data_IF_136735880970
#
_entry.id   IF_136735880970
#
_cell.length_a   1.000
_cell.length_b   1.000
_cell.length_c   1.000
_cell.angle_alpha   90.00
_cell.angle_beta   90.00
_cell.angle_gamma   90.00
#
_symmetry.space_group_name_H-M   'P 1'
#
loop_
_entity.id
_entity.type
_entity.pdbx_description
1 polymer ?
#
# COMPACT_ATOMS: atom_id res chain seq x y z
N UNK A 1 12.88 3.03 -16.77
CA UNK A 1 13.31 2.28 -15.66
C UNK A 1 11.52 3.24 -15.13
N UNK A 2 11.26 3.98 -15.15
CA UNK A 2 10.58 4.68 -14.33
C UNK A 2 9.17 3.78 -13.31
N UNK A 3 8.97 2.63 -13.81
CA UNK A 3 7.84 1.59 -13.19
C UNK A 3 8.61 1.22 -11.66
N UNK A 4 10.02 1.31 -11.55
CA UNK A 4 10.61 0.95 -10.08
C UNK A 4 10.46 1.50 -9.22
N UNK A 5 10.88 2.81 -9.91
CA UNK A 5 11.31 4.09 -8.69
C UNK A 5 9.84 4.17 -8.27
N UNK A 6 8.72 4.42 -9.16
CA UNK A 6 7.25 4.58 -8.76
C UNK A 6 6.72 3.67 -7.64
N UNK A 7 7.54 2.28 -8.21
CA UNK A 7 6.87 1.11 -7.00
C UNK A 7 8.04 1.66 -5.49
N UNK A 8 8.62 2.01 -5.83
CA UNK A 8 9.52 1.99 -4.35
C UNK A 8 8.91 3.64 -3.94
N UNK A 9 9.04 4.69 -4.29
CA UNK A 9 7.72 5.53 -3.10
C UNK A 9 6.72 5.01 -3.09
N UNK A 10 5.77 4.64 -3.89
CA UNK A 10 4.39 3.94 -3.14
C UNK A 10 5.33 2.74 -1.82
N UNK A 11 6.37 1.71 -1.25
CA UNK A 11 6.26 1.58 -0.84
C UNK A 11 6.59 1.78 0.57
N UNK A 12 7.79 2.76 -0.12
CA UNK A 12 8.26 3.69 0.96
C UNK A 12 7.20 4.95 2.03
N UNK A 13 6.35 5.33 0.95
CA UNK A 13 4.83 5.96 1.44
C UNK A 13 3.95 4.89 2.69
N UNK A 14 4.29 3.66 2.63
CA UNK A 14 3.04 2.72 2.78
C UNK A 14 3.03 2.81 4.16
N UNK A 15 2.39 3.33 4.80
CA UNK A 15 1.65 3.26 6.05
C UNK A 15 1.14 1.93 6.73
N UNK A 16 1.49 1.39 7.47
CA UNK A 16 0.31 0.43 7.90
C UNK A 16 -0.77 0.92 8.98
N UNK A 17 -2.06 -0.02 8.59
CA UNK A 17 -3.00 0.72 9.39
C UNK A 17 -3.06 0.31 11.17
N UNK A 18 -3.05 1.04 11.44
CA UNK A 18 -3.70 0.77 13.05
C UNK A 18 -5.16 0.00 12.90
N UNK A 19 -5.11 -1.01 13.82
CA UNK A 19 -6.60 -1.45 13.87
C UNK A 19 -7.00 -0.20 14.68
N UNK A 20 -8.47 -0.18 14.51
CA UNK A 20 -9.27 0.74 15.53
C UNK A 20 -10.65 -0.42 16.45
N UNK A 21 -10.74 -0.03 17.45
CA UNK A 21 -12.23 -0.90 18.04
C UNK A 21 -13.09 -0.25 17.34
N UNK A 22 -13.94 -0.52 17.90
CA UNK A 22 -15.71 -0.44 17.73
C UNK A 22 -15.72 1.31 18.41
N UNK A 23 -15.21 1.45 19.58
CA UNK A 23 -15.01 2.97 19.67
C UNK A 23 -14.32 4.00 18.79
N UNK A 24 -13.50 3.33 17.54
CA UNK A 24 -12.41 4.41 16.73
C UNK A 24 -10.96 4.48 17.60
N UNK A 25 -11.27 3.80 18.97
CA UNK A 25 -9.92 3.84 19.13
C UNK A 25 -8.45 3.00 19.09
N UNK A 26 -7.50 3.42 18.47
CA UNK A 26 -5.90 2.09 18.32
C UNK A 26 -6.46 0.52 19.54
N UNK A 27 -6.50 0.15 18.82
CA UNK A 27 -6.28 -1.47 19.37
C UNK A 27 -5.15 -1.95 19.70
N UNK A 28 -4.94 -2.43 20.98
CA UNK A 28 -3.53 -2.95 21.41
C UNK A 28 -4.00 -4.37 21.84
N UNK A 29 -2.70 -5.04 21.93
CA UNK A 29 -2.27 -6.41 21.76
C UNK A 29 -2.03 -6.75 23.25
N UNK A 30 -1.96 -8.00 23.62
CA UNK A 30 -1.67 -8.70 24.78
C UNK A 30 -0.93 -8.04 25.71
N UNK A 31 0.22 -6.95 25.15
CA UNK A 31 1.26 -6.52 25.60
C UNK A 31 0.82 -5.05 25.49
N UNK A 32 -0.05 -4.38 25.28
CA UNK A 32 -0.42 -2.79 25.29
C UNK A 32 0.27 -2.02 24.15
N UNK A 33 0.55 -3.07 22.82
CA UNK A 33 1.19 -2.31 21.55
C UNK A 33 0.31 -2.15 20.87
N UNK A 34 0.17 -0.93 19.82
CA UNK A 34 -0.66 -0.61 19.03
C UNK A 34 -0.80 -2.23 18.18
N UNK A 35 -2.17 -2.52 17.60
CA UNK A 35 -2.44 -3.95 16.78
C UNK A 35 -1.90 -2.91 15.33
N UNK A 36 -1.40 -3.60 14.77
CA UNK A 36 -0.88 -3.13 13.45
C UNK A 36 -1.83 -4.36 12.27
N UNK A 37 -2.73 -4.12 11.71
CA UNK A 37 -3.23 -4.83 10.37
C UNK A 37 -2.13 -4.89 9.43
N UNK A 38 -1.92 -6.09 8.62
CA UNK A 38 -0.84 -6.00 7.36
C UNK A 38 -2.31 -5.83 6.34
N UNK A 39 -1.61 -4.57 5.92
CA UNK A 39 -2.52 -4.06 4.46
C UNK A 39 -1.93 -4.79 3.28
N UNK A 40 -2.19 -5.70 2.92
CA UNK A 40 -2.25 -6.90 1.21
C UNK A 40 -2.08 -5.43 0.31
N UNK A 41 -0.91 -5.36 -0.33
CA UNK A 41 -0.90 -5.12 -1.24
C UNK A 41 -1.20 -5.66 -2.62
N UNK A 42 -2.39 -5.77 -3.45
CA UNK A 42 -2.63 -6.24 -4.45
C UNK A 42 -1.38 -5.74 -5.63
N UNK A 43 -0.28 -6.91 -5.97
CA UNK A 43 0.88 -6.41 -6.41
C UNK A 43 0.32 -6.85 -8.11
N UNK A 44 -0.33 -7.53 -8.30
CA UNK A 44 -0.77 -7.25 -9.86
C UNK A 44 -1.66 -5.89 -10.32
N UNK A 45 -2.49 -5.39 -9.56
CA UNK A 45 -2.57 -4.35 -9.62
C UNK A 45 -2.11 -3.21 -9.72
N UNK A 46 -1.21 -3.50 -8.86
CA UNK A 46 0.09 -2.04 -8.88
C UNK A 46 0.47 -2.45 -10.58
N UNK A 47 1.11 -3.34 -10.81
CA UNK A 47 1.67 -4.28 -11.82
C UNK A 47 0.79 -3.49 -13.10
N UNK A 48 -0.60 -3.75 -12.99
CA UNK A 48 -1.64 -2.98 -14.37
C UNK A 48 -1.86 -1.81 -14.47
N UNK A 49 -1.47 -1.54 -13.65
CA UNK A 49 -1.12 0.33 -13.51
C UNK A 49 0.24 0.88 -14.58
N UNK A 50 0.39 -0.10 -15.46
CA UNK A 50 1.48 0.03 -16.63
C UNK A 50 1.10 1.25 -17.63
N UNK A 51 0.95 2.29 -16.89
CA UNK A 51 0.47 3.52 -17.90
C UNK A 51 -0.09 3.22 -19.30
N UNK A 52 -1.77 3.91 -19.26
CA UNK A 52 -2.28 3.92 -20.54
C UNK A 52 -1.71 5.25 -21.58
N UNK A 53 -0.91 5.98 -20.81
CA UNK A 53 0.88 6.65 -21.34
C UNK A 53 1.45 5.67 -22.06
N UNK A 54 2.24 5.01 -22.11
CA UNK A 54 2.91 3.77 -22.93
C UNK A 54 2.53 3.33 -23.90
N UNK A 55 0.99 2.79 -24.12
CA UNK A 55 0.58 2.21 -24.70
C UNK A 55 0.57 3.48 -25.88
N UNK A 56 0.90 4.54 -26.31
CA UNK A 56 0.34 5.67 -26.99
C UNK A 56 1.48 5.98 -28.27
N UNK A 57 2.44 5.42 -27.56
CA UNK A 57 3.90 5.70 -28.86
C UNK A 57 4.28 3.93 -29.31
N UNK A 58 3.08 3.71 -29.56
CA UNK A 58 3.54 2.23 -30.37
C UNK A 58 1.97 2.30 -31.78
N UNK A 59 2.03 3.69 -31.84
CA UNK A 59 1.76 3.78 -33.51
C UNK A 59 1.97 4.51 -34.54
#
# INVERSE_FOLDING_TARGET
MAGFEKLKVYVDGFKPCKVLNSLGEVALDKYGKPRIEPRFVNTKLLLSCKTATAESTLL
#
